data_IF_570981201481
#
_entry.id   IF_570981201481
#
_cell.length_a   1.000
_cell.length_b   1.000
_cell.length_c   1.000
_cell.angle_alpha   90.00
_cell.angle_beta   90.00
_cell.angle_gamma   90.00
#
_symmetry.space_group_name_H-M   'P 1'
#
loop_
_entity.id
_entity.type
_entity.pdbx_description
1 polymer ?
#
# COMPACT_ATOMS: atom_id res chain seq x y z
N UNK A 1 2.16 -6.88 -4.24
CA UNK A 1 1.70 -6.04 -3.26
C UNK A 1 0.44 -6.41 -2.09
N UNK A 2 -0.78 -6.85 -2.37
CA UNK A 2 -1.58 -7.60 -1.80
C UNK A 2 -1.17 -8.57 -0.58
N UNK A 3 -0.31 -9.42 -1.05
CA UNK A 3 0.48 -10.10 -0.05
C UNK A 3 1.18 -9.42 0.79
N UNK A 4 2.15 -7.81 0.72
CA UNK A 4 2.46 -7.43 1.50
C UNK A 4 2.12 -6.59 2.42
N UNK A 5 0.55 -6.14 2.16
CA UNK A 5 -0.58 -5.36 2.89
C UNK A 5 -0.98 -6.23 3.76
N UNK A 6 -1.34 -7.58 3.42
CA UNK A 6 -2.18 -8.90 4.20
C UNK A 6 -1.42 -9.06 5.31
N UNK A 7 -0.08 -9.53 5.19
CA UNK A 7 1.35 -9.83 6.14
C UNK A 7 1.69 -9.04 6.97
N UNK A 8 1.45 -7.79 7.28
CA UNK A 8 1.75 -6.62 7.96
C UNK A 8 1.05 -7.02 9.05
N UNK A 9 0.09 -6.66 9.28
CA UNK A 9 -1.17 -6.66 10.00
C UNK A 9 -1.03 -8.10 10.50
N UNK A 10 -0.91 -9.11 10.35
CA UNK A 10 -0.54 -10.79 10.62
C UNK A 10 0.18 -10.57 12.05
N UNK A 11 1.41 -9.86 12.21
CA UNK A 11 2.19 -10.07 12.85
C UNK A 11 1.76 -8.97 13.89
N UNK A 12 0.66 -8.22 14.24
CA UNK A 12 0.32 -8.19 15.43
C UNK A 12 -0.48 -8.82 16.29
N UNK A 13 -1.33 -9.72 15.57
CA UNK A 13 -1.75 -10.52 16.59
C UNK A 13 -1.26 -11.75 16.99
N UNK A 14 -1.07 -12.06 18.37
CA UNK A 14 -0.33 -12.95 19.20
C UNK A 14 -1.37 -14.34 18.56
N UNK A 15 -0.43 -14.96 17.93
CA UNK A 15 -1.28 -16.30 16.97
C UNK A 15 -1.26 -17.35 17.86
N UNK A 16 -0.97 -17.17 19.64
CA UNK A 16 -1.18 -17.85 20.40
C UNK A 16 -2.38 -17.68 21.45
N UNK A 17 -3.28 -16.34 20.59
CA UNK A 17 -4.32 -15.74 21.78
C UNK A 17 -5.30 -15.06 21.25
N UNK A 18 -4.59 -14.80 20.28
CA UNK A 18 -5.86 -14.16 18.87
C UNK A 18 -5.50 -12.09 20.04
N UNK A 19 -4.84 -12.05 20.73
CA UNK A 19 -4.95 -10.13 21.26
C UNK A 19 -3.89 -9.72 20.45
N UNK A 20 -4.51 -8.12 20.58
CA UNK A 20 -3.50 -7.43 19.33
C UNK A 20 -2.19 -6.90 20.74
N UNK A 21 -1.67 -7.17 20.22
CA UNK A 21 -0.02 -7.17 21.51
C UNK A 21 -0.19 -5.36 21.67
N UNK A 22 -0.24 -4.93 22.83
CA UNK A 22 -0.05 -3.57 23.62
C UNK A 22 0.74 -3.06 23.27
N UNK A 23 1.58 -2.93 22.54
CA UNK A 23 2.63 -2.22 21.59
C UNK A 23 2.71 -0.60 22.08
N UNK A 24 3.77 -0.16 22.56
CA UNK A 24 3.55 1.30 22.92
C UNK A 24 3.84 2.13 21.54
N UNK A 25 3.97 1.99 20.41
CA UNK A 25 4.14 2.52 19.17
C UNK A 25 2.88 2.14 18.34
N UNK A 26 1.83 1.45 18.28
CA UNK A 26 0.68 1.58 17.73
C UNK A 26 0.09 2.62 16.69
N UNK A 27 0.07 3.81 17.30
CA UNK A 27 -0.20 4.81 16.57
C UNK A 27 0.91 5.35 15.57
N UNK A 28 2.23 5.10 15.86
CA UNK A 28 3.20 5.23 14.77
C UNK A 28 3.38 4.24 13.78
N UNK A 29 2.97 3.25 14.28
CA UNK A 29 2.51 1.95 13.19
C UNK A 29 1.68 2.00 12.38
N UNK A 30 0.38 2.41 12.85
CA UNK A 30 -0.91 3.35 11.75
C UNK A 30 -0.02 3.87 10.82
N UNK A 31 0.51 5.33 11.53
CA UNK A 31 1.29 6.15 10.93
C UNK A 31 1.51 5.70 9.46
N UNK A 32 2.77 5.19 9.89
CA UNK A 32 3.46 4.52 8.80
C UNK A 32 3.05 4.19 7.42
N UNK A 33 2.20 2.69 8.11
CA UNK A 33 1.36 1.75 6.80
C UNK A 33 0.69 2.91 6.32
N UNK A 34 -0.34 3.99 7.07
CA UNK A 34 -1.03 4.70 5.96
C UNK A 34 -0.08 6.22 5.41
N UNK A 35 1.15 6.25 6.03
CA UNK A 35 2.19 7.04 4.50
C UNK A 35 2.35 6.26 3.30
N UNK A 36 2.55 5.13 3.63
CA UNK A 36 3.20 4.34 2.66
C UNK A 36 1.69 4.21 1.48
N UNK A 37 0.96 3.69 2.03
CA UNK A 37 -0.59 3.66 1.49
C UNK A 37 -0.89 4.45 0.71
N UNK A 38 -0.29 6.07 1.21
CA UNK A 38 -0.95 6.85 0.56
C UNK A 38 -0.15 6.99 -0.69
N UNK A 39 1.43 6.91 -0.49
CA UNK A 39 2.47 7.02 -1.56
C UNK A 39 2.26 5.90 -2.83
N UNK A 40 2.08 4.92 -2.55
CA UNK A 40 1.67 3.73 -3.07
C UNK A 40 -0.03 4.00 -4.16
N UNK A 41 -1.20 4.28 -3.57
CA UNK A 41 -2.13 4.81 -4.33
C UNK A 41 -1.74 5.94 -5.25
N UNK A 42 -1.07 6.96 -4.72
CA UNK A 42 -0.63 7.83 -5.46
C UNK A 42 0.02 7.94 -7.06
N UNK A 43 1.67 7.32 -6.54
CA UNK A 43 2.32 6.75 -7.79
C UNK A 43 1.52 5.99 -8.23
N UNK A 44 0.67 4.87 -8.08
CA UNK A 44 -0.20 3.86 -8.78
C UNK A 44 -1.10 4.82 -9.48
N UNK A 45 -1.92 5.75 -8.88
CA UNK A 45 -2.45 6.52 -10.18
C UNK A 45 -1.93 7.32 -11.17
N UNK A 46 -0.63 8.22 -11.14
CA UNK A 46 0.56 9.11 -11.31
C UNK A 46 0.70 7.86 -13.00
N UNK A 47 0.66 6.62 -12.18
CA UNK A 47 1.71 5.15 -13.58
C UNK A 47 0.37 5.17 -14.66
N UNK A 48 -1.03 5.22 -13.72
CA UNK A 48 -2.26 4.67 -14.98
C UNK A 48 -2.47 5.92 -15.61
N UNK A 49 -2.36 6.88 -15.80
CA UNK A 49 -2.27 8.50 -15.97
C UNK A 49 -1.30 8.07 -17.02
N UNK A 50 -0.15 8.03 -17.05
CA UNK A 50 1.00 7.95 -17.81
C UNK A 50 1.11 6.78 -18.93
N UNK A 51 0.66 5.55 -18.35
CA UNK A 51 0.27 4.78 -19.72
C UNK A 51 -0.81 4.60 -20.36
N UNK A 52 -1.69 5.44 -20.41
CA UNK A 52 -2.90 5.91 -20.78
C UNK A 52 -2.33 7.37 -21.88
N UNK A 53 -1.35 8.10 -21.39
CA UNK A 53 -1.31 9.43 -22.89
C UNK A 53 0.36 8.55 -23.74
N UNK A 54 0.86 7.23 -22.86
CA UNK A 54 2.06 6.70 -23.92
C UNK A 54 0.69 6.08 -24.65
N UNK A 55 -0.24 5.25 -24.22
CA UNK A 55 -1.07 4.48 -25.59
C UNK A 55 -1.35 5.47 -26.66
N UNK A 56 -1.85 6.77 -25.87
CA UNK A 56 -2.37 8.05 -27.10
C UNK A 56 -1.58 8.26 -28.14
N UNK A 57 -0.50 8.46 -27.70
CA UNK A 57 0.57 8.17 -28.19
C UNK A 57 1.36 7.47 -29.08
N UNK A 58 1.02 6.65 -28.89
CA UNK A 58 1.64 5.52 -29.75
C UNK A 58 0.58 5.29 -30.78
N UNK A 59 -1.32 5.33 -30.18
CA UNK A 59 -2.47 5.35 -31.47
C UNK A 59 -2.18 6.40 -32.59
N UNK A 60 -1.75 7.51 -32.11
CA UNK A 60 -1.39 8.79 -33.25
C UNK A 60 -0.33 8.82 -33.76
N UNK A 61 0.44 7.60 -33.53
CA UNK A 61 1.94 7.45 -34.47
C UNK A 61 1.74 6.13 -35.72
N UNK A 62 0.74 5.94 -35.65
CA UNK A 62 0.17 4.36 -35.81
C UNK A 62 -1.22 5.37 -37.47
#
# INVERSE_FOLDING_TARGET
MIFLIATIPIAFITPATGEVRAHPLIPLFYAAIAGICVIIIYSSYKERKQKQKDNIKRRSKK
#
